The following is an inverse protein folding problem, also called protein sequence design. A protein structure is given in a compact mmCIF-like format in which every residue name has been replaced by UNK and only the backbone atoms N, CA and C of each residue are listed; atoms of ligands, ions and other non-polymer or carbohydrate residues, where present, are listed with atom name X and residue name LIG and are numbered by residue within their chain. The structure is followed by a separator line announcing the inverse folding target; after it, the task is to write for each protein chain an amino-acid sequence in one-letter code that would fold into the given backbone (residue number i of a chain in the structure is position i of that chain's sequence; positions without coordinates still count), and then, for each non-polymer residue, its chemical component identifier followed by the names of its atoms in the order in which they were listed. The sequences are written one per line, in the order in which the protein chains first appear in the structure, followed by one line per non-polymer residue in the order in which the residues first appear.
data_IF_303607745667
#
_entry.id   IF_303607745667
#
_cell.length_a   1.000
_cell.length_b   1.000
_cell.length_c   1.000
_cell.angle_alpha   90.00
_cell.angle_beta   90.00
_cell.angle_gamma   90.00
#
_symmetry.space_group_name_H-M   'P 1'
#
loop_
_entity.id
_entity.type
_entity.pdbx_description
1 polymer ?
#
# COMPACT_ATOMS: atom_id res chain seq x y z
N UNK A 1 9.66 21.98 -29.81
CA UNK A 1 10.20 21.81 -28.66
C UNK A 1 9.66 20.31 -28.56
N UNK A 2 10.47 19.41 -28.36
CA UNK A 2 10.21 17.78 -28.27
C UNK A 2 9.82 17.37 -27.34
N UNK A 3 9.03 16.69 -26.99
CA UNK A 3 8.58 16.48 -25.07
C UNK A 3 9.59 14.90 -25.06
N UNK A 4 10.84 15.35 -24.40
CA UNK A 4 11.38 14.20 -24.00
C UNK A 4 11.37 13.12 -22.72
N UNK A 5 10.32 13.42 -22.01
CA UNK A 5 9.64 12.30 -20.70
C UNK A 5 9.53 11.25 -20.95
N UNK A 6 9.38 10.40 -21.94
CA UNK A 6 8.92 9.17 -22.25
C UNK A 6 10.13 8.51 -23.21
N UNK A 7 11.42 9.56 -23.48
CA UNK A 7 12.84 8.68 -23.65
C UNK A 7 13.84 8.02 -23.04
N UNK A 8 13.70 6.84 -23.47
CA UNK A 8 14.46 5.95 -22.58
C UNK A 8 16.28 6.36 -22.24
N UNK A 9 16.50 7.16 -22.88
CA UNK A 9 18.05 7.78 -22.71
C UNK A 9 17.77 8.96 -21.57
N UNK A 10 16.83 9.57 -21.68
CA UNK A 10 16.75 10.50 -20.17
C UNK A 10 15.78 10.19 -19.45
N UNK A 11 15.46 8.51 -19.29
CA UNK A 11 14.91 8.12 -18.26
C UNK A 11 15.55 7.93 -16.56
N UNK A 12 16.85 7.92 -16.73
CA UNK A 12 17.36 7.75 -15.09
C UNK A 12 18.40 9.30 -14.76
N UNK A 13 17.67 10.74 -15.73
CA UNK A 13 18.30 11.37 -14.89
C UNK A 13 17.60 12.52 -13.90
N UNK A 14 16.20 12.13 -13.67
CA UNK A 14 15.70 12.90 -12.67
C UNK A 14 16.15 11.59 -11.12
N UNK A 15 17.02 10.31 -11.41
CA UNK A 15 16.57 9.25 -9.82
C UNK A 15 18.17 9.06 -9.66
N UNK A 16 18.59 7.37 -8.98
CA UNK A 16 19.70 7.18 -8.95
C UNK A 16 19.18 5.68 -9.15
N UNK A 17 19.79 5.41 -10.04
CA UNK A 17 19.83 4.07 -10.40
C UNK A 17 20.67 3.26 -9.39
N UNK A 18 20.05 1.94 -9.37
CA UNK A 18 20.38 0.99 -8.17
C UNK A 18 21.83 0.81 -8.32
N UNK A 19 22.66 1.12 -10.04
CA UNK A 19 24.42 0.83 -9.61
C UNK A 19 24.64 1.76 -8.84
N UNK A 20 24.70 2.95 -9.28
CA UNK A 20 25.12 4.65 -8.24
C UNK A 20 24.67 4.28 -7.04
N UNK A 21 23.27 3.54 -6.22
CA UNK A 21 23.62 3.64 -4.96
C UNK A 21 24.69 2.17 -4.29
N UNK A 22 24.73 1.31 -4.99
CA UNK A 22 25.49 0.15 -4.84
C UNK A 22 27.17 0.28 -4.70
N UNK A 23 27.51 1.38 -5.50
CA UNK A 23 28.73 1.63 -5.87
C UNK A 23 29.19 3.09 -5.08
N UNK A 24 28.18 4.08 -4.97
CA UNK A 24 28.95 5.31 -4.57
C UNK A 24 28.02 5.58 -3.16
N UNK A 25 27.39 4.91 -2.78
CA UNK A 25 26.43 5.18 -1.65
C UNK A 25 26.76 3.49 -1.02
N UNK A 26 27.18 2.70 -1.04
CA UNK A 26 27.61 1.29 -0.45
C UNK A 26 27.86 1.64 1.11
N UNK A 27 29.09 2.58 1.59
CA UNK A 27 28.98 3.03 2.68
C UNK A 27 28.16 3.66 3.89
N UNK A 28 27.26 4.64 3.15
CA UNK A 28 26.04 4.75 3.47
C UNK A 28 24.86 3.98 3.80
N UNK A 29 24.52 3.41 3.40
CA UNK A 29 23.75 1.39 3.24
C UNK A 29 24.20 0.92 4.59
N UNK A 30 25.73 0.44 4.51
CA UNK A 30 26.24 -0.03 5.46
C UNK A 30 26.27 0.27 7.14
N UNK A 31 26.41 1.71 6.84
CA UNK A 31 26.04 2.49 7.98
C UNK A 31 24.32 2.60 8.55
N UNK A 32 23.69 2.61 7.48
CA UNK A 32 22.26 2.45 7.81
C UNK A 32 21.91 1.35 8.41
N UNK A 33 22.70 0.08 7.94
CA UNK A 33 21.79 -0.97 7.98
C UNK A 33 22.89 -1.72 9.43
N UNK A 34 23.58 -0.76 9.76
CA UNK A 34 24.19 -0.82 11.48
C UNK A 34 23.27 -0.40 12.36
N UNK A 35 22.33 0.77 12.20
CA UNK A 35 22.16 1.67 12.83
C UNK A 35 20.71 0.68 12.86
N UNK A 36 20.06 -0.11 11.94
CA UNK A 36 18.50 -0.38 11.85
C UNK A 36 19.08 -2.41 12.45
N UNK A 37 20.19 -2.79 12.87
CA UNK A 37 20.43 -3.71 13.36
C UNK A 37 20.06 -4.70 11.82
N UNK A 38 20.55 -4.70 10.90
CA UNK A 38 20.24 -4.94 9.61
C UNK A 38 21.40 -5.46 8.40
N UNK A 39 21.60 -6.16 8.30
CA UNK A 39 22.76 -6.69 7.17
C UNK A 39 22.97 -5.93 5.86
N UNK A 40 23.97 -5.62 5.16
CA UNK A 40 23.80 -4.53 3.99
C UNK A 40 22.69 -5.03 2.94
N UNK A 41 22.46 -6.34 2.60
CA UNK A 41 21.20 -7.15 1.87
C UNK A 41 20.15 -6.73 2.50
N UNK A 42 19.60 -6.65 3.51
CA UNK A 42 18.69 -6.60 4.06
C UNK A 42 17.89 -4.94 4.32
N UNK A 43 19.20 -3.81 4.45
CA UNK A 43 19.03 -2.81 4.80
C UNK A 43 18.69 -2.23 2.53
N UNK A 44 19.59 -2.70 2.18
CA UNK A 44 19.26 -2.37 0.67
C UNK A 44 18.12 -2.70 -0.61
N UNK A 45 17.80 -4.20 0.31
CA UNK A 45 16.39 -4.80 0.18
C UNK A 45 15.19 -3.71 0.61
N UNK A 46 15.18 -2.90 1.60
CA UNK A 46 14.43 -2.27 2.37
C UNK A 46 14.28 -1.06 1.90
N UNK A 47 15.67 -0.41 1.51
CA UNK A 47 15.56 0.85 0.85
C UNK A 47 14.61 0.58 -1.00
N UNK A 48 15.21 -0.61 -1.30
CA UNK A 48 14.71 -0.49 -2.94
C UNK A 48 12.97 -0.91 -2.44
N UNK A 49 12.30 -1.31 -1.57
CA UNK A 49 11.09 -1.64 -1.31
C UNK A 49 10.64 -0.30 -1.19
N UNK A 50 11.19 0.41 -0.14
CA UNK A 50 10.79 1.94 0.05
C UNK A 50 10.60 3.14 -0.58
N UNK A 51 11.64 3.02 -1.79
CA UNK A 51 12.17 4.45 -2.25
C UNK A 51 12.51 4.11 -3.97
N UNK A 52 13.06 2.76 -4.27
CA UNK A 52 12.65 2.75 -5.58
C UNK A 52 11.83 2.29 -6.44
N UNK A 53 11.57 2.43 -7.75
CA UNK A 53 10.60 1.96 -8.89
C UNK A 53 9.84 2.52 -9.24
N UNK A 54 10.40 4.30 -9.60
CA UNK A 54 9.81 5.05 -10.60
C UNK A 54 10.60 4.53 -11.87
N UNK A 55 9.57 4.76 -13.08
CA UNK A 55 10.07 4.29 -14.20
C UNK A 55 9.45 4.94 -15.53
N UNK A 56 10.24 5.77 -16.63
CA UNK A 56 9.76 6.99 -16.76
C UNK A 56 9.37 6.49 -18.27
N UNK A 57 9.92 5.54 -18.72
CA UNK A 57 9.47 5.01 -20.35
C UNK A 57 9.53 3.09 -20.28
N UNK A 58 9.08 3.35 -21.92
CA UNK A 58 8.99 1.77 -22.38
C UNK A 58 9.87 0.52 -21.68
N UNK A 59 11.42 1.18 -21.72
CA UNK A 59 12.32 0.35 -21.67
C UNK A 59 13.43 0.63 -20.59
N UNK A 60 12.90 1.74 -19.50
CA UNK A 60 14.20 1.70 -18.42
C UNK A 60 14.10 1.19 -17.92
N UNK A 61 15.42 1.70 -16.86
CA UNK A 61 15.45 0.43 -15.63
C UNK A 61 14.70 1.72 -14.30
N UNK A 62 14.30 0.99 -13.73
CA UNK A 62 13.63 2.17 -12.32
C UNK A 62 14.96 2.69 -11.48
N UNK A 63 14.54 3.72 -11.22
CA UNK A 63 15.38 4.76 -9.96
C UNK A 63 14.92 5.22 -9.02
N UNK A 64 15.13 5.19 -8.13
CA UNK A 64 14.93 5.93 -6.45
C UNK A 64 14.73 7.16 -6.43
N UNK A 65 14.00 7.43 -5.32
CA UNK A 65 13.90 8.89 -5.11
C UNK A 65 14.91 9.51 -4.67
N UNK A 66 15.74 10.56 -5.22
CA UNK A 66 16.75 11.34 -4.72
C UNK A 66 16.72 12.03 -3.57
N UNK A 67 15.49 12.48 -3.50
CA UNK A 67 15.59 13.39 -2.33
C UNK A 67 15.18 12.14 -0.82
N UNK A 68 14.41 11.62 -1.13
CA UNK A 68 13.83 10.48 0.17
C UNK A 68 15.36 9.47 0.38
N UNK A 69 15.79 8.61 -0.34
CA UNK A 69 16.73 8.01 -0.56
C UNK A 69 18.18 9.04 0.60
N UNK A 70 18.40 10.26 0.00
CA UNK A 70 19.24 10.45 0.91
C UNK A 70 18.94 11.09 1.92
N UNK A 71 17.31 11.51 1.85
CA UNK A 71 17.28 11.81 3.31
C UNK A 71 17.27 10.95 4.26
N UNK A 72 16.66 9.36 4.11
CA UNK A 72 17.35 8.13 4.90
C UNK A 72 18.28 7.78 4.90
N UNK A 73 19.58 7.97 4.59
CA UNK A 73 20.87 7.87 4.82
C UNK A 73 21.54 8.96 5.40
N UNK A 74 21.04 10.41 5.21
CA UNK A 74 21.62 11.36 6.38
C UNK A 74 20.64 10.96 7.32
N UNK A 75 19.63 11.00 7.35
CA UNK A 75 19.10 10.67 9.04
C UNK A 75 19.45 9.28 9.38
N UNK A 76 20.01 7.96 8.97
CA UNK A 76 20.27 6.91 9.56
C UNK A 76 18.78 6.28 9.74
N UNK A 77 17.44 7.09 9.27
CA UNK A 77 16.13 6.03 9.11
C UNK A 77 15.69 6.04 7.98
N UNK A 78 15.00 4.90 7.67
CA UNK A 78 13.49 4.56 7.15
C UNK A 78 12.55 4.88 7.19
N UNK A 79 11.57 6.28 6.60
CA UNK A 79 10.76 6.80 6.85
C UNK A 79 10.36 7.63 5.29
N UNK A 80 9.10 7.82 5.58
CA UNK A 80 8.24 8.54 4.17
C UNK A 80 8.52 10.10 4.36
N UNK A 81 9.43 10.53 3.62
CA UNK A 81 9.84 11.99 3.62
C UNK A 81 9.82 12.81 2.22
N UNK A 82 9.04 11.82 1.71
CA UNK A 82 8.63 13.07 0.43
C UNK A 82 7.24 13.73 1.39
N UNK A 83 6.50 13.11 1.52
CA UNK A 83 5.23 13.84 1.68
C UNK A 83 5.16 14.69 3.03
N UNK A 84 6.06 14.78 3.43
CA UNK A 84 6.26 16.09 4.85
C UNK A 84 6.86 17.22 4.07
N UNK A 85 6.96 17.24 2.94
CA UNK A 85 6.91 18.58 1.98
C UNK A 85 6.03 19.16 1.95
N UNK A 86 4.73 19.00 2.11
CA UNK A 86 3.19 19.04 1.98
C UNK A 86 2.12 17.87 1.95
N UNK A 87 1.40 18.64 2.26
CA UNK A 87 -0.04 17.99 2.60
C UNK A 87 -0.62 18.35 1.11
N UNK A 88 -0.90 17.16 -0.43
CA UNK A 88 -1.77 17.46 -1.75
C UNK A 88 -2.74 17.84 -1.62
N UNK A 89 -3.30 19.25 -0.80
CA UNK A 89 -4.46 19.20 -1.08
C UNK A 89 -5.36 19.60 -2.07
N UNK A 90 -4.81 20.28 -3.36
CA UNK A 90 -5.42 19.64 -4.47
C UNK A 90 -4.64 18.86 -5.13
N UNK A 91 -4.56 17.72 -5.35
CA UNK A 91 -4.59 16.48 -5.59
C UNK A 91 -6.05 16.24 -4.67
N UNK A 92 -6.03 15.99 -3.09
CA UNK A 92 -7.40 15.58 -2.91
C UNK A 92 -8.63 15.88 -3.10
N UNK A 93 -8.77 17.09 -3.64
CA UNK A 93 -10.16 17.71 -3.95
C UNK A 93 -10.24 17.53 -5.63
N UNK A 94 -9.03 16.79 -5.96
CA UNK A 94 -8.97 16.85 -8.07
C UNK A 94 -9.55 15.44 -7.52
N UNK A 95 -8.94 14.12 -6.60
CA UNK A 95 -9.66 12.84 -6.72
C UNK A 95 -10.81 12.77 -5.81
N UNK A 96 -11.64 13.67 -5.36
CA UNK A 96 -12.53 14.02 -4.86
C UNK A 96 -13.82 14.54 -6.34
N UNK A 97 -13.17 15.53 -6.56
CA UNK A 97 -13.82 15.88 -8.51
C UNK A 97 -14.60 15.03 -9.06
N UNK A 98 -13.55 14.00 -9.50
CA UNK A 98 -13.49 12.77 -10.21
C UNK A 98 -13.69 11.75 -10.03
N UNK A 99 -14.75 11.78 -8.30
CA UNK A 99 -15.14 10.87 -7.61
C UNK A 99 -13.90 9.06 -7.92
N UNK A 100 -12.46 9.64 -7.93
CA UNK A 100 -11.79 8.43 -7.36
C UNK A 100 -11.97 7.59 -6.09
N UNK A 101 -12.17 6.52 -5.74
CA UNK A 101 -11.76 5.61 -4.87
C UNK A 101 -10.35 5.07 -4.71
N UNK A 102 -10.08 5.43 -3.50
CA UNK A 102 -8.57 4.73 -3.69
C UNK A 102 -8.17 3.45 -3.67
N UNK A 103 -8.90 2.72 -3.85
CA UNK A 103 -8.66 1.12 -4.26
C UNK A 103 -8.32 1.19 -6.09
N UNK A 104 -8.94 2.04 -6.63
CA UNK A 104 -9.22 2.12 -8.15
C UNK A 104 -7.95 2.65 -8.43
N UNK A 105 -6.84 3.64 -7.71
CA UNK A 105 -5.89 3.97 -8.18
C UNK A 105 -4.77 3.27 -8.89
N UNK A 106 -4.32 1.80 -8.28
CA UNK A 106 -3.57 0.79 -8.65
C UNK A 106 -3.87 0.14 -9.29
N UNK A 107 -2.68 -0.37 -10.26
CA UNK A 107 -3.05 -0.99 -11.53
C UNK A 107 -3.85 -0.25 -12.45
N UNK A 108 -4.06 0.65 -12.90
CA UNK A 108 -4.59 1.74 -13.75
C UNK A 108 -4.06 1.37 -15.41
N UNK A 109 -4.73 0.38 -15.98
CA UNK A 109 -4.81 0.31 -17.30
C UNK A 109 -4.71 1.33 -18.25
N UNK A 110 -4.18 2.14 -19.49
CA UNK A 110 -4.64 3.42 -19.99
C UNK A 110 -3.71 3.41 -21.00
N UNK A 111 -4.15 4.48 -22.20
CA UNK A 111 -3.09 4.79 -23.52
C UNK A 111 -2.52 5.71 -22.71
N UNK A 112 -1.41 6.08 -23.67
CA UNK A 112 -0.48 7.65 -23.19
C UNK A 112 -0.77 9.02 -23.16
N UNK A 113 -2.35 8.81 -24.19
CA UNK A 113 -2.99 10.22 -24.18
C UNK A 113 -4.19 10.15 -22.75
N UNK A 114 -3.82 8.90 -21.86
CA UNK A 114 -4.74 9.39 -20.66
C UNK A 114 -3.84 9.77 -19.80
N UNK A 115 -2.72 9.87 -19.89
CA UNK A 115 -1.95 10.14 -18.48
C UNK A 115 -0.62 11.41 -18.78
N UNK A 116 -0.40 11.90 -20.29
CA UNK A 116 0.28 12.63 -20.39
C UNK A 116 -0.33 13.14 -21.19
N UNK A 117 -0.99 14.26 -20.67
CA UNK A 117 -2.14 15.45 -21.06
C UNK A 117 -1.38 16.38 -20.24
N UNK A 118 -1.75 18.09 -20.73
CA UNK A 118 -2.04 19.05 -20.10
C UNK A 118 -2.48 19.00 -19.59
N UNK A 119 -2.74 19.92 -18.04
CA UNK A 119 -3.53 19.79 -16.85
C UNK A 119 -4.98 20.90 -17.40
N UNK A 120 -4.84 21.70 -18.40
CA UNK A 120 -6.45 22.14 -19.17
C UNK A 120 -7.35 21.26 -19.73
N UNK A 121 -6.32 19.84 -20.41
CA UNK A 121 -7.33 19.30 -20.91
C UNK A 121 -7.67 17.94 -20.39
N UNK A 122 -7.34 17.70 -19.13
CA UNK A 122 -7.78 16.65 -18.52
C UNK A 122 -8.77 16.25 -18.07
N UNK A 123 -9.12 14.98 -18.40
CA UNK A 123 -10.75 14.21 -18.09
C UNK A 123 -10.84 13.61 -17.04
N UNK A 124 -10.02 13.11 -16.39
CA UNK A 124 -9.87 12.46 -15.07
C UNK A 124 -8.79 12.91 -13.99
N UNK A 125 -8.47 12.53 -13.24
CA UNK A 125 -7.10 12.35 -12.23
C UNK A 125 -6.28 11.88 -12.59
N UNK A 126 -5.72 11.05 -13.24
CA UNK A 126 -4.52 9.96 -13.79
C UNK A 126 -3.43 10.96 -13.98
N UNK A 127 -3.80 11.96 -15.25
CA UNK A 127 -2.89 12.88 -15.67
C UNK A 127 -2.13 13.42 -13.95
N UNK A 128 -2.83 13.74 -13.38
CA UNK A 128 -2.74 14.26 -12.38
C UNK A 128 -1.40 13.91 -11.68
N UNK A 129 -1.87 12.19 -11.09
CA UNK A 129 -1.12 11.17 -10.39
C UNK A 129 -0.09 10.81 -11.30
N UNK A 130 0.13 11.17 -12.44
CA UNK A 130 0.90 10.78 -12.91
C UNK A 130 2.42 11.91 -13.12
N UNK A 131 2.13 12.94 -13.58
CA UNK A 131 2.85 14.07 -13.59
C UNK A 131 3.23 14.36 -12.61
N UNK A 132 2.29 14.28 -11.16
CA UNK A 132 3.16 14.63 -9.39
C UNK A 132 4.11 13.74 -8.91
N UNK A 133 4.27 12.46 -9.48
CA UNK A 133 5.17 11.39 -9.08
C UNK A 133 4.33 10.35 -8.17
N UNK A 134 3.33 10.68 -7.93
CA UNK A 134 2.04 9.69 -7.44
C UNK A 134 2.09 8.11 -8.14
N UNK A 135 1.87 8.10 -9.39
CA UNK A 135 2.29 6.74 -9.88
C UNK A 135 3.26 6.88 -11.04
N UNK A 136 3.67 5.41 -11.33
CA UNK A 136 4.33 5.35 -12.65
C UNK A 136 4.00 4.48 -13.27
N UNK A 137 5.30 4.71 -14.24
CA UNK A 137 4.82 2.89 -15.67
C UNK A 137 5.90 1.89 -14.72
N UNK A 138 4.44 0.70 -14.32
CA UNK A 138 4.75 -0.09 -14.33
C UNK A 138 4.92 -1.89 -15.77
N UNK A 139 3.79 -1.66 -16.21
CA UNK A 139 4.26 -2.68 -17.37
C UNK A 139 3.77 -1.52 -18.69
N UNK A 140 4.37 -1.64 -19.57
CA UNK A 140 3.50 -1.93 -21.24
C UNK A 140 3.61 -3.00 -21.90
N UNK A 141 2.28 -3.00 -22.58
CA UNK A 141 2.34 -4.15 -23.50
C UNK A 141 1.95 -3.35 -24.86
N UNK A 142 3.47 -4.30 -25.56
CA UNK A 142 3.48 -3.53 -26.88
C UNK A 142 2.28 -4.07 -27.82
N UNK A 143 1.82 -4.88 -27.63
CA UNK A 143 0.40 -5.69 -28.71
C UNK A 143 -0.64 -4.61 -28.40
N UNK A 144 -1.35 -4.13 -27.41
CA UNK A 144 -2.22 -3.31 -27.01
C UNK A 144 -1.70 -1.94 -26.91
N UNK A 145 -1.10 -1.35 -26.73
CA UNK A 145 0.27 -0.48 -26.35
C UNK A 145 -0.67 0.33 -25.37
N UNK A 146 -0.68 -0.14 -24.51
CA UNK A 146 -1.20 0.01 -22.85
C UNK A 146 0.11 -0.29 -22.12
N UNK A 147 -0.78 0.99 -21.39
CA UNK A 147 0.62 1.25 -19.69
C UNK A 147 0.38 0.75 -18.93
N UNK A 148 0.64 0.06 -17.94
CA UNK A 148 0.03 -0.10 -16.51
C UNK A 148 0.38 0.61 -15.45
N UNK A 149 -0.10 1.53 -14.61
CA UNK A 149 -0.08 2.77 -13.81
C UNK A 149 -0.26 2.06 -12.24
N UNK A 150 1.13 2.36 -11.91
CA UNK A 150 0.63 2.17 -10.00
C UNK A 150 1.31 2.99 -9.13
N UNK A 151 1.36 2.53 -7.95
CA UNK A 151 2.61 3.57 -7.40
C UNK A 151 3.70 3.03 -7.48
N UNK A 152 5.16 3.97 -7.16
CA UNK A 152 6.16 3.44 -7.39
C UNK A 152 7.18 2.49 -6.23
N UNK A 153 6.25 3.32 -5.49
CA UNK A 153 6.87 2.24 -4.12
C UNK A 153 6.29 3.01 -2.79
N UNK A 154 6.94 2.29 -1.57
CA UNK A 154 5.88 2.04 -0.58
C UNK A 154 5.64 3.45 0.02
N UNK A 155 6.69 4.14 -0.09
CA UNK A 155 6.68 5.74 1.08
C UNK A 155 5.71 6.48 0.30
N UNK A 156 5.49 6.63 -1.16
CA UNK A 156 4.08 6.85 -1.97
C UNK A 156 3.33 6.62 -1.73
N UNK A 157 2.74 4.81 -2.01
CA UNK A 157 1.93 4.28 -1.41
C UNK A 157 0.99 4.46 -0.01
N UNK A 158 2.17 4.57 0.97
CA UNK A 158 1.48 4.89 2.51
C UNK A 158 1.16 6.46 2.84
N UNK A 159 1.94 7.34 2.17
CA UNK A 159 1.58 8.64 1.60
C UNK A 159 0.44 9.45 1.57
N UNK A 160 0.40 8.69 0.47
CA UNK A 160 -0.97 8.76 -0.24
C UNK A 160 -1.99 8.94 0.30
N UNK A 161 -1.98 7.28 1.03
CA UNK A 161 -3.19 6.74 1.89
C UNK A 161 -3.74 7.67 2.82
N UNK A 162 -2.41 8.06 3.76
CA UNK A 162 -2.51 8.71 5.08
C UNK A 162 -3.41 9.88 4.67
N UNK A 163 -3.01 10.68 3.36
CA UNK A 163 -3.88 11.69 3.02
C UNK A 163 -4.74 11.61 2.60
N UNK A 164 -5.39 10.65 2.00
CA UNK A 164 -6.63 10.19 1.64
C UNK A 164 -8.00 9.51 2.81
N UNK A 165 -7.31 8.93 4.13
CA UNK A 165 -7.51 8.37 5.16
C UNK A 165 -8.68 9.32 5.76
N UNK A 166 -8.30 10.49 5.89
CA UNK A 166 -9.40 11.57 6.83
C UNK A 166 -10.52 11.41 5.86
N UNK A 167 -11.00 11.58 4.53
CA UNK A 167 -11.87 10.98 3.84
C UNK A 167 -13.15 10.02 4.59
N UNK A 168 -12.34 8.55 4.29
CA UNK A 168 -13.10 7.80 4.96
C UNK A 168 -12.91 6.94 6.20
N UNK A 169 -12.37 7.68 7.05
CA UNK A 169 -11.52 7.41 8.52
C UNK A 169 -12.37 8.28 9.31
N UNK A 170 -12.48 7.85 10.81
CA UNK A 170 -12.70 9.19 11.18
C UNK A 170 -11.66 10.39 12.09
N UNK A 171 -12.02 11.42 12.22
CA UNK A 171 -10.35 12.21 12.72
C UNK A 171 -10.36 11.76 14.06
N UNK A 172 -10.73 11.18 14.32
CA UNK A 172 -10.50 11.09 16.23
C UNK A 172 -9.92 9.10 16.10
N UNK A 173 -9.55 8.51 14.91
CA UNK A 173 -9.20 7.82 14.83
C UNK A 173 -7.93 8.11 14.10
N UNK A 174 -7.05 8.69 13.95
CA UNK A 174 -6.16 9.80 13.19
C UNK A 174 -5.37 10.27 14.40
N UNK A 175 -6.19 11.18 14.81
CA UNK A 175 -5.18 11.84 16.39
C UNK A 175 -4.35 11.20 16.61
N UNK A 176 -4.95 9.73 17.23
CA UNK A 176 -4.04 8.48 17.77
C UNK A 176 -3.60 7.46 16.76
N UNK A 177 -2.43 7.72 16.26
CA UNK A 177 -1.80 6.57 16.23
C UNK A 177 -2.55 4.70 16.22
N UNK A 178 -3.62 5.19 17.38
CA UNK A 178 -3.61 4.09 18.43
C UNK A 178 -4.50 3.13 17.95
N UNK A 179 -5.91 3.62 16.82
CA UNK A 179 -6.12 1.78 15.98
C UNK A 179 -5.38 0.78 15.50
N UNK A 180 -4.42 2.12 14.54
CA UNK A 180 -3.46 0.38 13.76
C UNK A 180 -2.52 0.13 14.44
N UNK A 181 -1.99 1.13 15.48
CA UNK A 181 -1.05 0.93 16.61
C UNK A 181 -1.84 -0.34 17.98
N UNK A 182 -2.86 -0.02 18.04
CA UNK A 182 -3.61 -1.00 19.18
C UNK A 182 -3.89 -2.41 18.99
N UNK A 183 -4.29 -2.35 17.22
CA UNK A 183 -4.40 -3.73 16.78
C UNK A 183 -3.47 -4.12 16.35
N UNK A 184 -2.37 -3.87 15.81
CA UNK A 184 -0.89 -4.15 15.75
C UNK A 184 -0.10 -5.09 16.83
N UNK A 185 -0.19 -3.95 17.87
CA UNK A 185 0.04 -4.65 19.04
C UNK A 185 -0.95 -5.89 19.40
N UNK A 186 -1.99 -6.01 19.96
CA UNK A 186 -3.12 -6.90 19.83
C UNK A 186 -2.36 -7.82 19.07
N UNK A 187 -2.42 -7.79 17.69
CA UNK A 187 -1.44 -9.12 17.16
C UNK A 187 -0.03 -9.72 17.28
N UNK A 188 0.69 -8.76 17.66
CA UNK A 188 2.00 -8.53 18.41
C UNK A 188 1.64 -10.20 19.83
N UNK A 189 0.65 -9.25 20.55
CA UNK A 189 0.93 -10.32 21.54
C UNK A 189 0.07 -11.49 21.20
N UNK A 190 -0.74 -11.87 19.88
CA UNK A 190 -1.38 -12.67 20.03
C UNK A 190 -2.86 -13.03 20.27
N UNK A 191 -3.33 -11.74 20.54
CA UNK A 191 -4.60 -11.46 20.99
C UNK A 191 -5.37 -11.02 19.92
N UNK A 192 -5.65 -12.06 19.29
CA UNK A 192 -6.63 -12.32 17.71
C UNK A 192 -8.01 -11.49 18.08
N UNK A 193 -8.37 -11.92 19.16
CA UNK A 193 -9.83 -11.58 19.55
C UNK A 193 -9.90 -10.27 19.90
N UNK A 194 -8.72 -10.05 20.96
CA UNK A 194 -9.16 -7.88 21.14
C UNK A 194 -9.10 -7.91 19.94
N UNK A 195 -7.79 -7.64 19.37
CA UNK A 195 -7.84 -6.85 17.53
C UNK A 195 -8.71 -6.80 17.15
N UNK A 196 -10.18 -8.28 16.62
CA UNK A 196 -11.12 -8.37 16.52
C UNK A 196 -12.08 -7.93 16.57
N UNK A 197 -12.51 -7.60 18.44
CA UNK A 197 -13.43 -6.68 19.45
C UNK A 197 -12.71 -5.11 18.96
N UNK A 198 -11.68 -4.53 19.00
CA UNK A 198 -11.20 -3.33 18.69
C UNK A 198 -11.88 -2.66 17.41
N UNK A 199 -11.30 -3.90 16.44
CA UNK A 199 -11.83 -3.51 14.74
C UNK A 199 -13.41 -3.29 14.45
N UNK A 200 -14.09 -4.08 14.94
CA UNK A 200 -15.76 -4.06 15.35
C UNK A 200 -16.06 -2.92 15.74
N UNK A 201 -15.60 -2.33 16.89
CA UNK A 201 -15.91 -1.27 17.85
C UNK A 201 -15.36 -0.39 16.79
N UNK A 202 -14.28 -0.09 15.92
CA UNK A 202 -13.82 1.19 15.46
C UNK A 202 -14.57 1.37 14.55
N UNK A 203 -15.29 0.08 13.33
CA UNK A 203 -16.10 0.03 12.53
C UNK A 203 -17.77 1.05 12.65
N UNK A 204 -17.81 0.20 13.71
CA UNK A 204 -19.19 0.92 14.10
C UNK A 204 -19.42 2.40 14.75
N UNK A 205 -18.49 2.81 15.00
CA UNK A 205 -17.79 4.31 15.11
C UNK A 205 -18.04 4.97 13.93
N UNK A 206 -17.60 4.53 12.61
CA UNK A 206 -17.44 5.26 11.37
C UNK A 206 -19.05 5.01 10.83
N UNK A 207 -19.51 3.72 10.65
CA UNK A 207 -20.72 2.96 9.78
C UNK A 207 -21.44 4.69 9.65
N UNK A 208 -21.62 5.39 10.61
CA UNK A 208 -22.80 6.82 10.27
C UNK A 208 -22.17 7.78 9.36
N UNK A 209 -20.99 7.90 9.07
CA UNK A 209 -20.41 8.29 8.02
C UNK A 209 -20.18 8.10 6.88
N UNK A 210 -19.76 6.93 6.64
CA UNK A 210 -19.75 6.40 5.27
C UNK A 210 -21.49 6.83 4.81
N UNK A 211 -20.85 7.79 3.32
CA UNK A 211 -21.57 8.70 2.46
C UNK A 211 -22.52 7.78 1.77
N UNK A 212 -22.12 6.30 1.00
CA UNK A 212 -23.06 5.23 0.17
C UNK A 212 -23.40 3.95 0.63
N UNK A 213 -23.07 3.45 2.18
CA UNK A 213 -23.18 2.62 2.59
C UNK A 213 -23.27 1.10 1.69
N UNK A 214 -22.18 0.96 1.05
CA UNK A 214 -22.32 -0.36 -0.03
C UNK A 214 -20.77 -0.92 0.11
N UNK A 215 -20.87 -2.26 -0.65
CA UNK A 215 -20.25 -3.17 -0.13
C UNK A 215 -18.53 -2.43 -0.51
N UNK A 216 -18.40 -1.48 -1.59
CA UNK A 216 -17.36 -0.88 -1.83
C UNK A 216 -16.68 0.33 -1.29
N UNK A 217 -17.29 0.77 -0.16
CA UNK A 217 -17.33 1.60 1.24
C UNK A 217 -16.47 1.06 2.17
N UNK A 218 -17.08 -0.16 2.77
CA UNK A 218 -16.12 -0.76 3.34
C UNK A 218 -15.24 -1.54 3.35
N UNK A 219 -14.75 -1.88 1.51
CA UNK A 219 -13.98 -3.14 1.04
C UNK A 219 -12.78 -1.61 1.19
N UNK A 220 -12.91 -0.52 0.87
CA UNK A 220 -12.24 0.74 1.25
C UNK A 220 -11.83 0.78 2.66
N UNK A 221 -12.51 1.09 3.61
CA UNK A 221 -12.01 0.89 4.29
C UNK A 221 -11.31 -0.03 5.37
N UNK A 222 -11.40 -1.20 5.05
CA UNK A 222 -10.64 -2.33 5.14
C UNK A 222 -9.25 -2.49 4.27
N UNK A 223 -9.50 -2.03 3.11
CA UNK A 223 -8.07 -1.49 2.45
C UNK A 223 -7.37 -0.38 2.91
N UNK A 224 -7.89 0.54 3.64
CA UNK A 224 -6.85 1.82 3.94
C UNK A 224 -6.17 1.35 5.58
N UNK A 225 -7.06 0.41 6.02
CA UNK A 225 -6.70 -0.17 7.69
C UNK A 225 -5.49 -1.05 7.58
N UNK A 226 -5.95 -1.81 6.44
CA UNK A 226 -4.19 -2.52 6.05
C UNK A 226 -3.43 -2.34 5.92
N UNK A 227 -3.36 -1.61 4.42
CA UNK A 227 -2.67 -0.62 4.30
C UNK A 227 -1.59 -0.17 4.54
N UNK A 228 -2.49 0.81 5.68
CA UNK A 228 -1.66 1.94 6.34
C UNK A 228 -1.01 1.11 7.86
N UNK A 229 -1.64 0.06 8.05
CA UNK A 229 -0.45 -1.43 8.96
C UNK A 229 0.85 -1.32 8.63
N UNK A 230 0.93 -1.73 6.52
CA UNK A 230 1.86 -1.83 6.23
C UNK A 230 2.99 -0.67 6.17
N UNK A 231 2.78 0.49 7.02
CA UNK A 231 2.88 1.23 7.10
C UNK A 231 4.57 0.87 8.27
N UNK A 232 3.82 0.01 9.06
CA UNK A 232 4.95 -0.54 10.10
C UNK A 232 5.02 -1.81 10.60
N UNK A 233 4.49 -2.58 9.56
CA UNK A 233 5.00 -4.08 9.11
C UNK A 233 4.94 -4.39 8.00
N UNK A 234 5.06 -5.77 7.19
CA UNK A 234 4.88 -6.16 6.15
C UNK A 234 3.83 -6.51 5.93
N UNK A 235 2.59 -6.26 5.04
CA UNK A 235 1.84 -6.54 4.57
C UNK A 235 1.80 -6.67 3.30
N UNK A 236 0.63 -8.08 2.93
CA UNK A 236 1.09 -8.79 1.62
C UNK A 236 -0.24 -9.07 0.82
N UNK A 237 -0.47 -8.64 -0.32
CA UNK A 237 -2.17 -8.50 -0.69
C UNK A 237 -1.91 -9.48 -2.06
N UNK A 238 -1.08 -10.42 -2.11
CA UNK A 238 -1.22 -10.89 -3.75
C UNK A 238 -0.36 -12.53 -3.08
N UNK A 239 -0.90 -13.65 -2.91
CA UNK A 239 -0.55 -14.95 -2.98
C UNK A 239 -0.49 -15.33 -4.62
N UNK A 240 0.30 -16.53 -4.70
CA UNK A 240 0.71 -17.27 -5.95
C UNK A 240 -0.45 -17.77 -6.50
N UNK A 241 -1.63 -18.28 -5.75
CA UNK A 241 -2.92 -19.70 -5.85
C UNK A 241 -4.14 -18.76 -5.91
N UNK A 242 -4.30 -17.55 -5.18
CA UNK A 242 -5.35 -16.28 -5.16
C UNK A 242 -5.02 -15.50 -4.49
N UNK A 243 -5.95 -14.37 -3.87
CA UNK A 243 -5.63 -13.40 -3.22
C UNK A 243 -6.42 -12.97 -2.02
N UNK A 244 -5.46 -13.31 -0.66
CA UNK A 244 -6.54 -13.37 0.13
C UNK A 244 -6.53 -11.79 0.39
N UNK A 245 -7.73 -11.02 1.21
CA UNK A 245 -8.20 -10.22 1.11
C UNK A 245 -6.65 -9.02 2.59
N UNK A 246 -6.65 -9.65 2.88
CA UNK A 246 -5.03 -9.01 3.90
C UNK A 246 -4.54 -10.24 3.99
N UNK A 247 -2.95 -10.33 4.60
CA UNK A 247 -1.76 -10.84 4.93
C UNK A 247 -0.53 -10.11 5.74
N UNK A 248 -0.88 -10.26 7.31
CA UNK A 248 -0.31 -9.29 8.10
C UNK A 248 1.20 -10.35 8.39
N UNK A 249 2.30 -10.08 8.55
CA UNK A 249 3.40 -10.32 8.73
C UNK A 249 4.38 -10.36 9.95
N UNK A 250 4.45 -10.81 11.15
CA UNK A 250 5.44 -10.59 11.91
C UNK A 250 6.52 -11.47 12.43
N UNK A 251 7.10 -10.73 12.74
CA UNK A 251 8.74 -11.53 13.38
C UNK A 251 8.45 -12.89 13.48
N UNK A 252 7.36 -13.85 13.93
CA UNK A 252 7.17 -15.04 14.45
C UNK A 252 5.92 -15.28 13.91
N UNK A 253 5.00 -14.77 13.70
CA UNK A 253 3.48 -15.30 13.52
C UNK A 253 3.36 -14.81 11.87
N UNK A 254 2.52 -15.45 10.90
CA UNK A 254 1.35 -14.44 9.97
C UNK A 254 0.35 -14.93 10.02
N UNK A 255 -0.60 -13.49 9.85
CA UNK A 255 -2.06 -13.52 10.08
C UNK A 255 -2.86 -13.43 8.67
N UNK A 256 -3.76 -14.78 8.26
CA UNK A 256 -4.29 -14.20 6.69
C UNK A 256 -5.60 -13.71 6.67
N UNK A 257 -6.18 -13.04 6.38
CA UNK A 257 -7.75 -12.47 6.60
C UNK A 257 -8.05 -12.60 5.20
N UNK A 258 -9.55 -13.36 5.38
CA UNK A 258 -10.56 -13.14 4.31
C UNK A 258 -11.45 -12.62 4.68
N UNK A 259 -12.46 -11.85 4.34
CA UNK A 259 -13.91 -10.97 4.40
C UNK A 259 -14.64 -11.50 3.27
N UNK A 260 -16.17 -11.60 3.87
CA UNK A 260 -17.29 -11.43 3.34
C UNK A 260 -17.74 -10.48 3.54
N UNK A 261 -18.62 -9.81 2.82
CA UNK A 261 -19.64 -8.95 2.40
C UNK A 261 -21.16 -9.44 2.71
N UNK A 262 -22.06 -9.45 3.70
CA UNK A 262 -23.27 -9.90 3.84
C UNK A 262 -22.98 -11.61 3.30
N UNK A 263 -22.20 -12.39 3.85
CA UNK A 263 -22.25 -13.64 3.78
C UNK A 263 -21.99 -14.12 5.27
N UNK A 264 -20.57 -14.92 5.71
CA UNK A 264 -20.38 -15.56 6.95
C UNK A 264 -18.70 -15.40 7.06
N UNK A 265 -18.80 -15.81 8.42
CA UNK A 265 -17.07 -15.82 8.75
C UNK A 265 -16.78 -17.38 8.42
N UNK A 266 -17.58 -18.19 8.20
CA UNK A 266 -17.21 -19.92 8.09
C UNK A 266 -16.90 -19.95 6.97
N UNK A 267 -17.94 -19.21 5.73
CA UNK A 267 -17.43 -19.23 4.02
C UNK A 267 -16.08 -18.42 4.26
N UNK A 268 -15.95 -17.75 4.92
CA UNK A 268 -14.47 -16.66 4.31
C UNK A 268 -13.24 -17.55 5.21
N UNK A 269 -13.42 -17.99 6.21
CA UNK A 269 -12.85 -19.14 6.54
C UNK A 269 -12.24 -20.43 6.36
N UNK A 270 -13.43 -20.79 5.31
CA UNK A 270 -13.52 -21.88 4.41
C UNK A 270 -12.78 -21.49 3.13
N UNK A 271 -12.52 -20.31 2.53
CA UNK A 271 -11.85 -19.83 1.38
C UNK A 271 -10.98 -19.93 1.59
N UNK A 272 -10.11 -19.39 2.96
CA UNK A 272 -8.84 -19.20 3.04
C UNK A 272 -7.87 -21.16 2.86
N UNK A 273 -8.84 -21.74 3.36
CA UNK A 273 -8.29 -23.63 3.38
C UNK A 273 -8.34 -24.11 1.55
N UNK A 274 -9.48 -23.71 1.20
CA UNK A 274 -9.94 -23.71 -0.51
C UNK A 274 -9.38 -24.00 -1.33
N UNK A 275 -8.67 -21.73 -1.04
CA UNK A 275 -8.01 -21.87 -1.85
C UNK A 275 -5.95 -21.44 -1.45
N UNK A 276 -5.29 -22.36 -0.34
CA UNK A 276 -4.81 -22.56 0.16
C UNK A 276 -3.80 -21.54 0.35
N UNK A 277 -4.06 -19.79 0.95
CA UNK A 277 -3.53 -18.92 1.13
C UNK A 277 -2.29 -18.99 2.12
N UNK A 278 -2.17 -20.18 3.18
CA UNK A 278 -1.68 -20.42 4.05
C UNK A 278 -0.25 -20.89 3.50
N UNK A 279 -0.15 -21.75 2.54
CA UNK A 279 0.33 -22.41 1.72
C UNK A 279 2.14 -22.21 1.61
N UNK A 280 1.90 -20.77 0.90
CA UNK A 280 3.15 -19.78 1.11
C UNK A 280 4.26 -19.34 2.31
N UNK A 281 3.33 -19.39 3.04
CA UNK A 281 3.89 -19.53 4.64
C UNK A 281 4.31 -20.52 5.16
N UNK A 282 4.00 -21.72 5.35
CA UNK A 282 4.15 -22.68 5.83
C UNK A 282 5.28 -23.09 5.98
N UNK A 283 6.16 -22.70 5.07
CA UNK A 283 8.33 -23.06 5.30
C UNK A 283 8.38 -22.16 5.83
N UNK A 284 8.23 -21.02 6.60
CA UNK A 284 8.70 -20.02 7.55
C UNK A 284 9.14 -20.91 8.94
N UNK A 285 8.48 -21.35 9.35
CA UNK A 285 8.57 -22.21 10.99
C UNK A 285 8.06 -21.03 11.75
N UNK A 286 6.89 -20.09 11.36
CA UNK A 286 6.13 -18.89 11.94
C UNK A 286 5.22 -19.55 11.85
N UNK A 287 4.02 -19.04 13.28
CA UNK A 287 2.90 -19.85 13.34
C UNK A 287 2.16 -18.90 12.55
N UNK A 288 1.07 -19.78 12.15
CA UNK A 288 0.14 -18.98 10.91
C UNK A 288 -1.46 -19.14 11.46
N UNK A 289 -2.25 -18.03 11.31
CA UNK A 289 -3.00 -17.48 11.83
C UNK A 289 -4.01 -17.66 10.55
N UNK A 290 -5.31 -17.76 10.53
CA UNK A 290 -6.33 -18.10 9.52
C UNK A 290 -7.74 -17.19 10.18
N UNK A 291 -8.06 -16.36 9.60
CA UNK A 291 -9.19 -15.13 10.01
C UNK A 291 -10.06 -14.93 9.14
N UNK A 292 -11.60 -15.52 9.14
CA UNK A 292 -12.42 -15.37 8.44
C UNK A 292 -13.30 -14.13 8.96
N UNK A 293 -14.12 -13.41 8.34
CA UNK A 293 -14.67 -12.24 8.63
C UNK A 293 -15.78 -11.70 8.09
N UNK A 294 -16.80 -11.53 8.66
CA UNK A 294 -18.06 -11.21 7.84
C UNK A 294 -18.56 -9.52 8.73
N UNK A 295 -19.09 -8.83 7.36
CA UNK A 295 -19.26 -7.78 7.73
C UNK A 295 -20.94 -7.57 7.01
N UNK A 296 -21.76 -6.80 8.15
CA UNK A 296 -23.45 -7.20 8.16
C UNK A 296 -23.66 -6.05 7.33
N UNK A 297 -24.52 -6.12 6.23
CA UNK A 297 -24.64 -4.39 6.07
C UNK A 297 -26.16 -3.71 6.55
N UNK A 298 -26.38 -4.58 7.11
CA UNK A 298 -27.65 -4.38 8.01
C UNK A 298 -27.32 -3.56 9.75
N UNK A 299 -26.13 -4.19 9.98
CA UNK A 299 -25.42 -4.32 11.18
C UNK A 299 -24.84 -2.57 11.17
N UNK A 300 -23.88 -2.69 9.77
CA UNK A 300 -23.09 -1.91 9.51
C UNK A 300 -21.92 -1.71 10.17
N UNK A 301 -21.38 -3.26 10.84
CA UNK A 301 -20.62 -3.78 11.21
C UNK A 301 -19.70 -5.05 11.06
N UNK A 302 -19.03 -5.44 11.71
CA UNK A 302 -18.54 -6.97 11.76
C UNK A 302 -19.50 -7.94 12.58
N UNK A 303 -20.45 -8.61 12.26
CA UNK A 303 -21.16 -9.41 12.84
C UNK A 303 -20.58 -10.14 13.30
N UNK A 304 -19.75 -11.67 12.74
CA UNK A 304 -19.43 -12.45 12.89
C UNK A 304 -17.59 -12.70 12.74
N UNK A 305 -16.51 -13.42 13.46
CA UNK A 305 -15.43 -13.99 12.68
C UNK A 305 -14.68 -15.35 13.59
N UNK A 306 -14.85 -16.44 12.53
CA UNK A 306 -13.34 -16.85 13.34
C UNK A 306 -12.35 -17.10 13.20
N UNK A 307 -11.50 -17.69 14.24
CA UNK A 307 -10.31 -17.73 13.87
C UNK A 307 -9.47 -19.04 14.60
N UNK A 308 -8.58 -19.76 13.91
CA UNK A 308 -7.80 -20.97 13.96
C UNK A 308 -6.25 -20.51 13.87
N UNK A 309 -5.37 -21.14 14.81
CA UNK A 309 -3.87 -21.19 14.98
C UNK A 309 -4.20 -23.01 13.92
N UNK A 310 -3.26 -22.42 12.44
CA UNK A 310 -2.72 -23.58 11.57
C UNK A 310 -1.87 -24.59 12.31
#
# INVERSE_FOLDING_TARGET
LDNISMFDQYSAICGISKKELTTQMKPDIEALGEDLGMTYEECLAELTRFYDGYHFSEKSEDVFNPFSLVKALNARKIAPYWFGSGTPSYLIKTLQKYHVNVMDIEKKSCDVDDFDVSPEMMTSALPLLYQSGYLTIKKYNPMLHRYTLEYPNREVKIGMLKSLAPNYLSPISLDNNSLVGDFLEMLYDRDVEGAMIRLKAYLASISNRLSNKNERDFQTVFYLIFNLMGAHMRVEEDSAIGRADAVVYMPDAVFVFELKYDGSAEEAFKQIDEKGYLIPYSADGKRLFKIGVNYDSNQRTISDWKIKEG
#
